data_IF_791017837161
#
_entry.id   IF_791017837161
#
_cell.length_a   1.000
_cell.length_b   1.000
_cell.length_c   1.000
_cell.angle_alpha   90.00
_cell.angle_beta   90.00
_cell.angle_gamma   90.00
#
_symmetry.space_group_name_H-M   'P 1'
#
loop_
_entity.id
_entity.type
_entity.pdbx_description
1 polymer ?
#
# COMPACT_ATOMS: atom_id res chain seq x y z
N UNK A 1 9.18 16.29 2.10
CA UNK A 1 10.13 15.56 1.42
C UNK A 1 10.94 14.72 2.08
N UNK A 2 12.02 13.72 0.94
CA UNK A 2 12.28 12.50 2.16
C UNK A 2 13.59 13.45 1.79
N UNK A 3 14.15 12.84 2.98
CA UNK A 3 15.39 13.63 4.24
C UNK A 3 16.82 12.43 3.69
N UNK A 4 16.54 11.41 3.30
CA UNK A 4 17.81 9.96 2.91
C UNK A 4 19.06 10.48 1.94
N UNK A 5 20.57 10.53 1.84
CA UNK A 5 21.29 10.78 0.89
C UNK A 5 21.96 9.84 0.20
N UNK A 6 22.83 9.72 -1.00
CA UNK A 6 23.30 9.03 -1.59
C UNK A 6 24.49 7.32 -1.12
N UNK A 7 25.47 7.92 0.47
CA UNK A 7 25.93 7.54 1.06
C UNK A 7 25.15 6.12 1.93
N UNK A 8 24.27 6.46 1.71
CA UNK A 8 23.18 5.57 2.48
C UNK A 8 22.36 4.12 1.16
N UNK A 9 22.70 4.15 0.28
CA UNK A 9 22.80 2.97 -0.44
C UNK A 9 22.35 3.26 -2.13
N UNK A 10 22.75 4.44 -2.48
CA UNK A 10 22.06 4.70 -4.35
C UNK A 10 23.02 3.87 -4.68
N UNK A 11 21.85 2.98 -6.31
CA UNK A 11 22.73 2.40 -7.01
C UNK A 11 22.19 2.68 -8.44
N UNK A 12 21.04 3.18 -8.17
CA UNK A 12 20.39 3.72 -9.67
C UNK A 12 20.70 4.92 -9.26
N UNK A 13 20.40 5.49 -11.09
CA UNK A 13 20.43 7.42 -10.46
C UNK A 13 19.08 8.37 -10.51
N UNK A 14 18.40 7.52 -9.67
CA UNK A 14 17.00 8.12 -8.80
C UNK A 14 17.06 7.97 -7.59
N UNK A 15 16.95 9.14 -6.92
CA UNK A 15 16.44 8.95 -5.28
C UNK A 15 15.40 8.01 -4.79
N UNK A 16 15.71 6.67 -4.73
CA UNK A 16 14.96 5.73 -3.96
C UNK A 16 14.90 5.51 -3.19
N UNK A 17 13.97 5.39 -2.11
CA UNK A 17 12.99 5.91 -1.09
C UNK A 17 13.76 4.50 -0.13
N UNK A 18 13.70 3.18 -0.52
CA UNK A 18 14.06 2.30 -0.28
C UNK A 18 14.63 1.38 -0.50
N UNK A 19 15.54 0.45 -0.07
CA UNK A 19 15.94 -0.51 -0.71
C UNK A 19 14.92 -1.97 0.42
N UNK A 20 15.56 -3.25 -0.34
CA UNK A 20 14.88 -4.36 0.09
C UNK A 20 15.61 -5.40 -0.47
N UNK A 21 16.34 -6.66 0.81
CA UNK A 21 16.70 -7.65 0.30
C UNK A 21 16.12 -8.56 0.34
N UNK A 22 15.90 -9.30 -1.26
CA UNK A 22 14.98 -10.22 -1.08
C UNK A 22 15.79 -11.54 -1.44
N UNK A 23 16.21 -12.79 -1.42
CA UNK A 23 17.95 -14.01 -1.27
C UNK A 23 18.53 -12.74 -1.82
N UNK A 24 19.60 -13.00 -2.57
CA UNK A 24 20.60 -12.10 -3.12
C UNK A 24 20.31 -10.42 -4.07
N UNK A 25 18.77 -10.60 -4.00
CA UNK A 25 18.57 -9.36 -4.65
C UNK A 25 18.35 -8.14 -4.00
N UNK A 26 18.91 -6.73 -3.70
CA UNK A 26 18.39 -6.02 -3.86
C UNK A 26 17.23 -4.78 -4.69
N UNK A 27 16.24 -4.83 -4.11
CA UNK A 27 14.77 -4.65 -4.87
C UNK A 27 15.00 -2.35 -4.56
N UNK A 28 15.23 -1.48 -5.36
CA UNK A 28 14.67 -0.24 -5.29
C UNK A 28 13.80 0.61 -5.33
N UNK A 29 12.79 1.21 -4.24
CA UNK A 29 11.36 1.66 -4.52
C UNK A 29 11.09 2.52 -3.99
N UNK A 30 9.94 3.59 -4.52
CA UNK A 30 10.03 5.01 -4.14
C UNK A 30 7.84 5.19 -3.65
N UNK A 31 7.22 4.34 -4.71
CA UNK A 31 5.44 4.32 -5.08
C UNK A 31 5.44 3.01 -5.29
N UNK A 32 4.47 2.20 -5.33
CA UNK A 32 3.61 0.99 -6.07
C UNK A 32 2.00 1.42 -6.55
N UNK A 33 1.27 0.61 -7.17
CA UNK A 33 0.10 0.48 -7.16
C UNK A 33 -0.69 -0.59 -6.54
N UNK A 34 -1.95 -0.20 -6.44
CA UNK A 34 -2.71 -1.10 -5.77
C UNK A 34 -2.88 -2.70 -6.58
N UNK A 35 -2.56 -3.37 -6.17
CA UNK A 35 -2.80 -4.60 -7.39
C UNK A 35 -3.83 -5.18 -7.44
N UNK A 36 -4.90 -4.64 -6.85
CA UNK A 36 -6.29 -4.28 -7.03
C UNK A 36 -6.67 -3.72 -8.32
N UNK A 37 -5.81 -2.94 -8.75
CA UNK A 37 -6.40 -1.96 -10.06
C UNK A 37 -5.27 -2.62 -11.41
N UNK A 38 -5.28 -3.94 -11.49
CA UNK A 38 -4.79 -4.49 -12.63
C UNK A 38 -6.11 -5.34 -12.85
N UNK A 39 -5.72 -5.18 -14.54
CA UNK A 39 -6.97 -5.62 -15.46
C UNK A 39 -6.42 -7.46 -15.97
N UNK A 40 -7.11 -7.60 -15.28
CA UNK A 40 -6.63 -9.50 -15.20
C UNK A 40 -7.46 -10.12 -15.96
N UNK A 41 -6.61 -11.17 -16.74
CA UNK A 41 -6.76 -12.10 -18.00
C UNK A 41 -8.15 -12.45 -17.53
N UNK A 42 -8.89 -12.61 -18.61
CA UNK A 42 -10.32 -13.88 -18.13
C UNK A 42 -9.46 -15.40 -17.58
N UNK A 43 -10.57 -15.99 -16.31
CA UNK A 43 -9.79 -17.02 -15.92
C UNK A 43 -8.61 -16.89 -14.81
N UNK A 44 -7.94 -15.60 -14.71
CA UNK A 44 -7.36 -15.62 -13.41
C UNK A 44 -7.81 -15.20 -12.21
N UNK A 45 -7.79 -15.78 -11.43
CA UNK A 45 -8.86 -15.88 -9.80
C UNK A 45 -7.16 -15.78 -8.79
N UNK A 46 -6.24 -15.35 -9.12
CA UNK A 46 -4.99 -15.22 -7.99
C UNK A 46 -4.17 -14.77 -8.38
N UNK A 47 -3.36 -13.94 -8.08
CA UNK A 47 -2.29 -12.81 -8.37
C UNK A 47 -1.19 -12.58 -6.96
N UNK A 48 0.16 -13.18 -6.98
CA UNK A 48 0.73 -12.91 -6.23
C UNK A 48 0.60 -13.26 -4.60
N UNK A 49 -0.35 -14.57 -5.05
CA UNK A 49 -0.47 -15.68 -3.66
C UNK A 49 -1.93 -15.30 -3.17
N UNK A 50 -2.30 -13.86 -4.01
CA UNK A 50 -3.82 -14.09 -2.84
C UNK A 50 -4.96 -14.30 -4.25
N UNK A 51 -5.85 -14.96 -3.48
CA UNK A 51 -7.17 -15.70 -4.10
C UNK A 51 -8.25 -14.42 -4.71
N UNK A 52 -9.50 -14.80 -5.12
CA UNK A 52 -10.61 -14.33 -5.35
C UNK A 52 -10.09 -12.81 -5.88
N UNK A 53 -8.66 -13.32 -6.79
CA UNK A 53 -8.78 -11.58 -7.39
C UNK A 53 -9.62 -11.01 -8.65
N UNK A 54 -10.13 -12.30 -9.35
CA UNK A 54 -11.46 -11.70 -10.14
C UNK A 54 -12.07 -10.79 -9.46
N UNK A 55 -13.07 -10.86 -8.41
CA UNK A 55 -13.99 -10.64 -7.58
C UNK A 55 -13.18 -9.41 -7.10
N UNK A 56 -11.92 -9.27 -6.38
CA UNK A 56 -11.33 -8.42 -5.82
C UNK A 56 -11.21 -6.84 -6.97
N UNK A 57 -10.71 -7.50 -8.07
CA UNK A 57 -9.80 -6.14 -9.03
C UNK A 57 -10.84 -5.19 -9.40
N UNK A 58 -10.64 -4.17 -9.77
CA UNK A 58 -11.27 -3.23 -10.13
C UNK A 58 -11.44 -3.16 -11.88
N UNK A 59 -10.15 -3.34 -12.16
CA UNK A 59 -9.90 -3.85 -13.84
C UNK A 59 -10.14 -2.84 -14.97
N UNK A 60 -10.85 -1.55 -14.26
CA UNK A 60 -10.75 -0.38 -14.86
C UNK A 60 -10.98 0.55 -14.16
N UNK A 61 -10.81 2.23 -14.52
CA UNK A 61 -10.46 3.66 -13.59
C UNK A 61 -12.26 3.67 -13.69
N UNK A 62 -13.24 3.56 -14.44
CA UNK A 62 -14.56 3.96 -14.16
C UNK A 62 -15.69 3.23 -13.41
N UNK A 63 -14.73 3.56 -12.27
CA UNK A 63 -15.46 3.35 -10.96
C UNK A 63 -16.39 4.39 -10.39
N UNK A 64 -17.86 3.62 -9.39
CA UNK A 64 -17.91 4.75 -8.37
C UNK A 64 -17.31 5.16 -7.22
N UNK A 65 -16.62 6.08 -6.35
CA UNK A 65 -16.51 6.55 -5.50
C UNK A 65 -14.66 6.44 -6.12
N UNK A 66 -14.48 6.86 -6.89
CA UNK A 66 -13.37 6.91 -7.62
C UNK A 66 -12.15 8.12 -6.36
N UNK A 67 -12.67 8.95 -6.08
CA UNK A 67 -12.10 9.75 -5.02
C UNK A 67 -11.56 8.49 -3.83
N UNK A 68 -12.14 7.53 -3.27
CA UNK A 68 -11.83 7.01 -2.06
C UNK A 68 -10.92 5.63 -2.25
N UNK A 69 -11.07 5.27 -3.78
CA UNK A 69 -10.13 3.50 -4.37
C UNK A 69 -8.38 4.67 -4.38
N UNK A 70 -7.56 4.16 -3.65
CA UNK A 70 -6.39 4.00 -3.43
C UNK A 70 -5.54 3.63 -5.14
N UNK A 71 -5.08 4.20 -5.73
CA UNK A 71 -4.38 3.55 -7.07
C UNK A 71 -3.21 3.48 -7.17
N UNK A 72 -2.54 4.78 -6.51
CA UNK A 72 -0.93 4.70 -6.68
C UNK A 72 -0.70 5.12 -5.44
N UNK A 73 0.78 5.20 -4.75
CA UNK A 73 1.12 5.35 -3.23
C UNK A 73 2.48 4.93 -2.75
N UNK A 74 2.64 5.72 -2.25
CA UNK A 74 3.87 5.37 -1.07
C UNK A 74 4.04 3.35 -1.07
N UNK A 75 5.34 3.31 -1.80
CA UNK A 75 5.32 1.61 -1.57
C UNK A 75 6.92 1.28 -1.66
N UNK A 76 6.70 0.73 -0.65
CA UNK A 76 7.64 -0.61 -0.76
C UNK A 76 8.50 -1.40 -1.38
N UNK A 77 7.72 -1.77 -2.82
CA UNK A 77 7.84 -2.81 -3.23
C UNK A 77 6.61 -1.84 -4.44
N UNK A 78 7.02 -3.14 -5.53
CA UNK A 78 5.89 -2.65 -6.81
C UNK A 78 4.72 -2.34 -6.87
N UNK A 79 3.93 -2.57 -5.61
CA UNK A 79 2.85 -2.83 -5.23
C UNK A 79 2.37 -3.41 -4.31
N UNK A 80 0.79 -3.70 -3.49
CA UNK A 80 0.48 -5.21 -2.89
C UNK A 80 -1.03 -4.87 -2.91
N UNK A 81 -1.76 -6.23 -2.19
CA UNK A 81 -3.54 -6.59 -2.18
C UNK A 81 -3.86 -6.40 -0.64
N UNK A 82 -3.81 -5.40 0.21
CA UNK A 82 -4.83 -5.32 1.24
C UNK A 82 -6.00 -5.66 1.13
N UNK A 83 -6.51 -7.11 1.83
CA UNK A 83 -7.88 -8.32 1.51
C UNK A 83 -8.86 -7.72 2.27
N UNK A 84 -9.04 -7.54 3.51
CA UNK A 84 -9.84 -7.00 4.40
C UNK A 84 -9.19 -5.76 5.62
N UNK A 85 -10.51 -5.10 5.94
CA UNK A 85 -9.87 -4.43 6.73
C UNK A 85 -9.47 -4.31 7.96
N UNK A 86 -9.82 -5.30 8.63
CA UNK A 86 -9.04 -6.50 9.47
C UNK A 86 -7.20 -6.68 9.45
N UNK A 87 -6.60 -6.60 8.08
CA UNK A 87 -5.58 -6.90 7.80
C UNK A 87 -4.51 -6.39 8.84
N UNK A 88 -3.29 -7.41 8.84
CA UNK A 88 -2.73 -6.39 10.24
C UNK A 88 -1.33 -5.39 9.77
N UNK A 89 -1.65 -4.72 10.47
CA UNK A 89 -0.59 -3.50 10.14
C UNK A 89 1.16 -4.12 10.37
N UNK A 90 1.74 -3.79 9.99
CA UNK A 90 3.39 -4.31 10.09
C UNK A 90 3.78 -4.27 11.69
N UNK A 91 4.08 -5.23 12.15
CA UNK A 91 4.25 -5.14 13.44
C UNK A 91 5.71 -4.50 14.14
N UNK A 92 6.22 -3.95 13.71
CA UNK A 92 7.31 -2.60 14.06
C UNK A 92 7.22 -1.92 12.51
N UNK A 93 7.82 -0.60 12.85
CA UNK A 93 8.57 0.38 11.31
C UNK A 93 9.28 -0.23 10.86
N UNK A 94 10.57 -0.85 11.17
CA UNK A 94 11.23 -1.82 10.68
C UNK A 94 11.13 -3.20 9.95
N UNK A 95 10.34 -3.87 10.46
CA UNK A 95 9.75 -5.52 10.26
C UNK A 95 8.78 -5.21 9.18
N UNK A 96 8.61 -5.89 7.99
CA UNK A 96 7.72 -5.39 6.99
C UNK A 96 6.93 -6.96 6.53
N UNK A 97 5.71 -6.69 6.60
CA UNK A 97 4.98 -7.80 5.56
C UNK A 97 5.38 -7.65 4.21
N UNK A 98 5.64 -8.87 3.69
CA UNK A 98 5.80 -8.87 1.82
C UNK A 98 4.41 -8.90 1.22
N UNK A 99 3.16 -8.31 1.76
CA UNK A 99 2.32 -7.54 1.08
C UNK A 99 1.23 -6.95 1.78
N UNK A 100 -0.16 -6.58 1.39
CA UNK A 100 -1.12 -5.87 1.95
C UNK A 100 -0.58 -4.75 2.61
N UNK A 101 -1.25 -3.95 3.63
CA UNK A 101 -0.64 -2.91 3.99
C UNK A 101 0.76 -2.69 4.54
N UNK A 102 1.36 -3.89 4.72
CA UNK A 102 2.75 -4.13 5.31
C UNK A 102 3.60 -3.22 4.33
N UNK A 103 3.42 -3.13 3.04
CA UNK A 103 4.42 -2.85 1.84
C UNK A 103 3.60 -1.42 1.61
N UNK A 104 2.53 -0.68 2.27
CA UNK A 104 2.28 0.66 2.61
C UNK A 104 2.13 1.64 3.36
N UNK A 105 1.84 1.08 4.58
CA UNK A 105 2.19 1.98 5.76
C UNK A 105 3.48 1.48 6.23
N UNK A 106 4.13 2.76 6.25
CA UNK A 106 5.70 3.50 6.43
C UNK A 106 5.38 4.52 6.65
N UNK A 107 5.99 4.92 8.20
CA UNK A 107 6.04 6.59 9.08
C UNK A 107 6.96 7.38 8.54
N UNK A 108 6.77 7.66 7.38
CA UNK A 108 8.36 8.67 6.98
C UNK A 108 7.82 10.72 6.53
N UNK A 109 6.54 10.51 6.61
CA UNK A 109 6.24 11.58 6.71
C UNK A 109 4.83 12.47 7.90
N UNK A 110 5.76 12.36 9.12
CA UNK A 110 5.05 12.35 10.38
C UNK A 110 3.59 11.65 10.23
N UNK A 111 3.46 10.59 10.32
CA UNK A 111 2.41 9.73 10.35
C UNK A 111 1.49 9.73 9.42
N UNK A 112 2.09 10.50 8.36
CA UNK A 112 0.55 10.48 7.08
C UNK A 112 2.01 9.71 5.84
N UNK A 113 0.55 9.47 4.60
CA UNK A 113 1.19 8.91 3.81
C UNK A 113 0.78 10.04 2.05
N UNK A 114 1.26 9.66 1.01
CA UNK A 114 0.59 10.50 -0.04
C UNK A 114 0.27 9.46 -1.22
N UNK A 115 -1.32 9.67 -1.85
CA UNK A 115 -2.14 8.70 -2.51
C UNK A 115 -2.35 9.32 -3.47
N UNK A 116 -2.42 8.57 -4.58
CA UNK A 116 -3.09 9.23 -5.71
C UNK A 116 -4.29 8.16 -5.79
N UNK A 117 -5.31 9.05 -6.07
CA UNK A 117 -6.90 8.57 -5.67
C UNK A 117 -7.11 7.76 -7.54
N UNK A 118 -7.69 7.07 -7.94
CA UNK A 118 -8.65 6.67 -9.29
C UNK A 118 -9.32 7.88 -9.70
N UNK A 119 -9.98 8.72 -9.61
CA UNK A 119 -9.75 9.91 -9.89
C UNK A 119 -9.14 10.71 -10.17
N UNK A 120 -7.46 10.67 -10.12
CA UNK A 120 -6.31 11.65 -10.37
C UNK A 120 -6.38 12.58 -9.54
N UNK A 121 -6.96 12.53 -8.19
CA UNK A 121 -6.79 13.78 -7.17
C UNK A 121 -5.51 12.78 -5.89
N UNK A 122 -5.25 13.83 -5.34
CA UNK A 122 -3.74 13.36 -5.05
C UNK A 122 -4.32 13.60 -3.08
N UNK A 123 -4.08 13.27 -2.48
CA UNK A 123 -4.38 12.82 -1.01
C UNK A 123 -3.46 12.87 -0.10
N UNK A 124 -3.38 13.43 1.15
CA UNK A 124 -2.43 13.09 2.69
C UNK A 124 -2.83 12.28 3.17
N UNK A 125 -3.17 11.19 3.79
CA UNK A 125 -3.58 10.12 4.63
C UNK A 125 -2.78 10.07 5.78
N UNK A 126 -3.33 10.08 7.20
CA UNK A 126 -3.03 9.39 7.94
C UNK A 126 -2.42 7.82 7.98
N UNK A 127 -1.81 7.26 8.46
CA UNK A 127 -1.62 5.71 8.82
C UNK A 127 -2.67 4.86 9.16
N UNK A 128 -3.37 5.09 10.12
CA UNK A 128 -4.49 4.23 10.14
C UNK A 128 -5.79 4.55 9.38
N UNK A 129 -5.50 5.75 8.56
CA UNK A 129 -6.61 6.30 7.23
C UNK A 129 -7.00 4.99 6.11
N UNK A 130 -5.42 4.00 6.00
CA UNK A 130 -5.03 3.47 5.14
C UNK A 130 -6.30 2.48 5.20
N UNK A 131 -6.65 2.11 6.11
CA UNK A 131 -7.96 0.91 6.64
C UNK A 131 -9.17 1.49 5.92
N UNK A 132 -9.47 3.02 6.04
CA UNK A 132 -10.13 3.55 5.49
C UNK A 132 -10.39 4.02 3.82
N UNK A 133 -10.16 3.29 3.43
CA UNK A 133 -9.64 3.31 2.03
C UNK A 133 -10.21 2.19 0.87
N UNK A 134 -10.77 2.37 0.12
CA UNK A 134 -11.70 1.27 -0.84
C UNK A 134 -10.82 0.60 -1.68
N UNK A 135 -9.82 -0.41 -0.67
CA UNK A 135 -8.80 -1.24 -2.02
C UNK A 135 -9.65 -1.55 -3.11
N UNK A 136 -10.32 -2.94 -3.21
CA UNK A 136 -10.99 -2.90 -3.34
C UNK A 136 -12.63 -3.59 -3.90
N UNK A 137 -12.59 -4.10 -4.43
CA UNK A 137 -14.63 -4.06 -4.96
C UNK A 137 -15.32 -4.42 -3.67
N UNK A 138 -14.82 -5.98 -3.26
CA UNK A 138 -15.44 -6.23 -2.25
C UNK A 138 -14.77 -6.18 -0.78
N UNK A 139 -14.08 -5.09 -0.67
CA UNK A 139 -13.26 -3.97 0.61
C UNK A 139 -14.62 -3.94 1.72
N UNK A 140 -14.37 -4.68 2.48
CA UNK A 140 -15.83 -4.43 3.68
C UNK A 140 -15.68 -2.86 4.32
N UNK A 141 -16.33 -2.00 4.36
CA UNK A 141 -15.83 -0.65 5.13
C UNK A 141 -16.22 -0.88 6.59
N UNK A 142 -16.99 -2.02 6.84
CA UNK A 142 -17.88 -2.04 8.16
C UNK A 142 -17.00 -3.27 8.86
N UNK A 143 -16.38 -4.11 8.38
CA UNK A 143 -15.23 -4.71 8.93
C UNK A 143 -14.28 -3.93 10.03
N UNK A 144 -14.13 -4.47 11.37
CA UNK A 144 -13.05 -3.14 12.20
C UNK A 144 -11.79 -3.17 11.81
N UNK A 145 -11.03 -2.13 12.05
CA UNK A 145 -9.65 -2.29 11.89
C UNK A 145 -8.86 -3.25 12.85
N UNK A 146 -7.73 -3.53 12.32
CA UNK A 146 -6.99 -4.75 13.50
C UNK A 146 -6.58 -3.52 14.36
N UNK A 147 -6.63 -4.83 16.17
CA UNK A 147 -5.64 -3.96 17.00
C UNK A 147 -4.41 -3.32 16.60
N UNK A 148 -4.19 -2.39 16.65
CA UNK A 148 -2.58 -2.01 16.38
C UNK A 148 -1.70 -2.24 17.11
N UNK A 149 -0.61 -2.59 16.52
CA UNK A 149 0.77 -2.17 17.21
C UNK A 149 1.19 -1.49 18.12
N UNK A 150 1.81 -1.68 19.07
CA UNK A 150 2.45 -0.24 20.22
C UNK A 150 2.94 0.87 19.23
N UNK A 151 3.90 0.75 18.10
CA UNK A 151 4.24 1.84 17.36
C UNK A 151 3.01 2.70 16.80
N UNK A 152 1.65 2.06 16.83
CA UNK A 152 0.58 2.75 15.81
C UNK A 152 -0.21 3.65 16.93
N UNK A 153 -0.46 2.75 18.20
CA UNK A 153 -1.46 2.52 19.19
C UNK A 153 -1.68 4.58 19.40
N UNK A 154 -0.53 4.87 19.77
CA UNK A 154 -0.64 6.71 20.18
C UNK A 154 -1.00 7.24 18.44
N UNK A 155 -0.70 6.76 17.51
CA UNK A 155 -0.66 7.58 16.23
C UNK A 155 -2.33 8.05 16.14
N UNK A 156 -2.78 9.09 15.67
CA UNK A 156 -4.10 10.03 15.13
C UNK A 156 -4.58 8.83 14.51
N UNK A 157 -5.55 8.76 15.12
CA UNK A 157 -6.62 8.06 14.03
C UNK A 157 -6.89 8.63 12.85
N UNK A 158 -8.06 8.16 12.00
CA UNK A 158 -7.77 8.89 10.12
C UNK A 158 -8.77 9.63 10.47
#
# INVERSE_FOLDING_TARGET
MATKTEEEGESIPARMAWDCKIGDKIHKNSYGINNWCYDLRPGVTTIWGLAEADSRAWRHINQKNTARIPMFLECWRWGGGPTTRSDPAPPDENVRHNTGFGRYCMNRHAYTIHICMMDGSAHRVKLKGLWDLKWHRTYNMVDQPPQWPDWMVNLPDS
#
